data_IF_977444306592
#
_entry.id   IF_977444306592
#
_cell.length_a   1.000
_cell.length_b   1.000
_cell.length_c   1.000
_cell.angle_alpha   90.00
_cell.angle_beta   90.00
_cell.angle_gamma   90.00
#
_symmetry.space_group_name_H-M   'P 1'
#
loop_
_entity.id
_entity.type
_entity.pdbx_description
1 polymer ?
#
# COMPACT_ATOMS: atom_id res chain seq x y z
N UNK A 1 7.66 -5.03 -4.95
CA UNK A 1 6.43 -5.67 -3.94
C UNK A 1 7.23 -5.69 -2.75
N UNK A 2 6.46 -5.33 -2.01
CA UNK A 2 6.62 -5.23 -0.24
C UNK A 2 7.40 -6.49 0.46
N UNK A 3 7.30 -8.07 0.30
CA UNK A 3 7.93 -8.81 0.35
C UNK A 3 8.73 -9.49 -0.40
N UNK A 4 9.68 -8.93 -1.56
CA UNK A 4 9.94 -9.31 -2.50
C UNK A 4 10.44 -10.79 -3.41
N UNK A 5 8.82 -10.95 -3.07
CA UNK A 5 8.37 -11.94 -3.74
C UNK A 5 7.93 -11.99 -5.30
N UNK A 6 8.16 -12.46 -6.44
CA UNK A 6 7.56 -12.32 -7.62
C UNK A 6 5.81 -12.83 -7.46
N UNK A 7 5.31 -12.19 -8.47
CA UNK A 7 3.73 -12.76 -8.80
C UNK A 7 3.42 -12.12 -9.98
N UNK A 8 2.41 -12.84 -10.12
CA UNK A 8 1.65 -12.34 -11.58
C UNK A 8 0.42 -10.92 -11.32
N UNK A 9 -0.20 -10.67 -12.11
CA UNK A 9 -1.19 -9.50 -11.86
C UNK A 9 -2.23 -10.09 -11.46
N UNK A 10 -2.67 -11.47 -11.48
CA UNK A 10 -3.43 -11.83 -10.77
C UNK A 10 -3.82 -12.17 -9.41
N UNK A 11 -2.45 -12.25 -8.81
CA UNK A 11 -1.75 -12.65 -7.57
C UNK A 11 -1.61 -11.20 -6.61
N UNK A 12 -1.82 -10.04 -7.34
CA UNK A 12 -1.86 -8.70 -6.49
C UNK A 12 -3.16 -7.58 -6.39
N UNK A 13 -3.03 -7.09 -5.38
CA UNK A 13 -3.73 -6.04 -5.24
C UNK A 13 -3.10 -4.72 -5.46
N UNK A 14 -3.84 -3.34 -5.95
CA UNK A 14 -3.21 -2.47 -6.25
C UNK A 14 -3.68 -1.31 -4.95
N UNK A 15 -2.35 -1.10 -4.21
CA UNK A 15 -2.56 0.14 -3.27
C UNK A 15 -2.44 1.56 -4.00
N UNK A 16 -3.44 2.54 -3.30
CA UNK A 16 -3.47 3.70 -3.68
C UNK A 16 -2.38 4.50 -3.11
N UNK A 17 -1.70 5.36 -3.41
CA UNK A 17 -0.51 6.17 -2.52
C UNK A 17 -1.38 7.33 -2.01
N UNK A 18 -2.56 8.38 -2.63
CA UNK A 18 -2.98 8.66 -2.23
C UNK A 18 -4.47 9.01 -2.61
N UNK A 19 -5.49 8.23 -3.31
CA UNK A 19 -6.42 7.93 -3.69
C UNK A 19 -7.08 9.70 -4.64
N UNK A 20 -6.15 11.02 -4.81
CA UNK A 20 -6.50 11.94 -5.38
C UNK A 20 -6.86 11.37 -6.57
N UNK A 21 -6.60 10.39 -7.66
CA UNK A 21 -7.25 9.96 -8.78
C UNK A 21 -9.10 9.60 -8.68
N UNK A 22 -9.18 8.98 -7.63
CA UNK A 22 -10.47 8.77 -7.36
C UNK A 22 -11.83 9.70 -6.95
N UNK A 23 -12.84 9.23 -8.28
CA UNK A 23 -13.56 10.92 -8.16
C UNK A 23 -14.99 9.72 -8.93
N UNK A 24 -16.26 9.90 -8.82
CA UNK A 24 -17.19 9.69 -9.38
C UNK A 24 -17.62 9.96 -10.52
N UNK A 25 -17.47 8.92 -11.98
CA UNK A 25 -17.88 9.58 -13.03
C UNK A 25 -18.83 8.54 -13.69
N UNK A 26 -19.73 8.79 -14.79
CA UNK A 26 -20.44 8.04 -15.52
C UNK A 26 -21.31 7.03 -14.34
N UNK A 27 -21.72 7.23 -12.99
CA UNK A 27 -22.91 6.34 -12.32
C UNK A 27 -21.97 5.74 -11.19
N UNK A 28 -20.56 5.46 -11.53
CA UNK A 28 -19.78 4.57 -10.36
C UNK A 28 -18.23 5.66 -10.30
N UNK A 29 -17.97 5.01 -9.20
CA UNK A 29 -16.62 5.38 -8.43
C UNK A 29 -15.31 4.72 -9.54
N UNK A 30 -14.49 5.58 -9.81
CA UNK A 30 -13.17 5.16 -10.71
C UNK A 30 -11.70 5.75 -10.35
N UNK A 31 -10.99 5.12 -10.12
CA UNK A 31 -9.60 5.07 -10.41
C UNK A 31 -9.03 6.19 -11.43
N UNK A 32 -8.43 6.79 -11.35
CA UNK A 32 -7.68 7.59 -12.30
C UNK A 32 -6.06 8.43 -12.46
N UNK A 33 -5.17 7.39 -11.36
CA UNK A 33 -4.18 7.51 -10.46
C UNK A 33 -3.40 6.84 -11.75
N UNK A 34 -2.15 7.71 -12.00
CA UNK A 34 -1.01 7.23 -12.80
C UNK A 34 -0.40 5.60 -12.03
N UNK A 35 0.67 5.42 -13.17
CA UNK A 35 0.88 3.83 -12.41
C UNK A 35 1.86 4.22 -11.67
N UNK A 36 2.71 5.16 -11.18
CA UNK A 36 3.69 6.12 -10.17
C UNK A 36 2.83 6.02 -8.54
N UNK A 37 1.61 5.80 -8.69
CA UNK A 37 0.97 6.56 -7.89
C UNK A 37 0.14 5.27 -7.10
N UNK A 38 0.25 3.62 -7.73
CA UNK A 38 -0.07 2.77 -7.70
C UNK A 38 1.29 2.10 -7.02
N UNK A 39 1.10 1.25 -6.46
CA UNK A 39 1.68 -0.12 -5.80
C UNK A 39 1.38 -1.38 -5.71
N UNK A 40 1.54 -2.40 -6.43
CA UNK A 40 1.14 -3.73 -6.78
C UNK A 40 1.66 -4.32 -5.51
N UNK A 41 1.37 -5.18 -4.67
CA UNK A 41 1.08 -6.02 -3.53
C UNK A 41 0.28 -6.91 -3.78
N UNK A 42 0.85 -8.09 -2.92
CA UNK A 42 0.16 -9.52 -2.32
C UNK A 42 -0.59 -9.14 -1.39
N UNK A 43 -2.32 -9.72 -1.36
CA UNK A 43 -3.54 -9.81 -0.33
C UNK A 43 -2.90 -9.50 0.76
N UNK A 44 -1.72 -10.02 1.54
CA UNK A 44 -1.17 -10.19 2.35
C UNK A 44 -0.78 -9.01 3.16
N UNK A 45 0.27 -8.72 2.08
CA UNK A 45 0.94 -7.80 2.72
C UNK A 45 0.58 -6.23 2.39
N UNK A 46 -0.80 -6.04 1.85
CA UNK A 46 -1.50 -5.12 1.01
C UNK A 46 -2.24 -4.99 2.87
N UNK A 47 -2.36 -6.12 3.01
CA UNK A 47 -3.46 -5.77 4.41
C UNK A 47 -2.54 -5.51 5.56
N UNK A 48 -1.31 -6.37 5.91
CA UNK A 48 -0.43 -5.37 6.52
C UNK A 48 -0.10 -4.50 6.17
N UNK A 49 0.26 -3.81 5.70
CA UNK A 49 0.22 -2.22 4.83
C UNK A 49 -0.96 -1.72 5.76
N UNK A 50 -1.57 -1.78 5.28
CA UNK A 50 -2.98 -0.87 6.44
C UNK A 50 -2.95 -0.90 7.73
N UNK A 51 -2.69 -2.22 8.37
CA UNK A 51 -2.62 -2.24 9.66
C UNK A 51 -1.47 -1.60 10.41
N UNK A 52 -0.62 -1.09 9.69
CA UNK A 52 0.88 -0.14 10.11
C UNK A 52 0.47 1.61 9.90
N UNK A 53 -0.84 1.31 9.06
CA UNK A 53 -1.20 2.79 8.84
C UNK A 53 -2.03 3.05 9.88
N UNK A 54 -3.08 2.63 10.44
CA UNK A 54 -4.40 2.21 10.84
C UNK A 54 -3.88 2.27 12.33
N UNK A 55 -2.94 1.28 12.84
CA UNK A 55 -2.38 1.63 14.16
C UNK A 55 -1.11 2.73 14.95
N UNK A 56 -0.99 3.46 13.61
CA UNK A 56 -0.32 4.87 13.65
C UNK A 56 -1.07 5.95 13.65
N UNK A 57 -1.14 6.49 14.91
CA UNK A 57 -2.13 7.86 14.84
C UNK A 57 -1.23 9.07 14.05
N UNK A 58 -0.11 9.20 13.85
CA UNK A 58 0.56 9.50 13.46
C UNK A 58 0.10 9.57 11.96
N UNK A 59 0.23 8.51 11.39
CA UNK A 59 0.50 8.24 9.89
C UNK A 59 -1.13 8.16 9.46
N UNK A 60 -1.94 7.82 10.07
CA UNK A 60 -3.40 7.97 10.24
C UNK A 60 -4.03 9.34 10.06
N UNK A 61 -3.39 10.14 11.37
CA UNK A 61 -4.34 11.47 11.20
C UNK A 61 -3.51 12.80 10.47
N UNK A 62 -2.12 12.92 11.17
CA UNK A 62 -1.16 13.54 10.69
C UNK A 62 -0.28 13.76 9.79
N UNK A 63 -0.30 12.75 9.22
CA UNK A 63 0.38 12.86 7.11
C UNK A 63 -0.86 12.43 6.16
N UNK A 64 0.08 13.55 5.03
CA UNK A 64 -0.66 13.20 3.52
C UNK A 64 -1.25 11.69 3.74
N UNK A 65 -1.97 10.89 2.84
CA UNK A 65 -1.62 9.39 2.13
C UNK A 65 -0.83 9.24 2.01
N UNK A 66 0.27 9.97 1.04
CA UNK A 66 1.42 9.65 0.38
C UNK A 66 2.21 9.61 1.27
N UNK A 67 2.03 10.73 2.13
CA UNK A 67 3.67 10.35 3.34
C UNK A 67 3.21 9.13 3.73
N UNK A 68 2.35 8.67 4.77
CA UNK A 68 1.91 7.75 5.10
C UNK A 68 1.71 6.75 4.68
N UNK A 69 1.54 6.00 3.21
CA UNK A 69 1.93 5.20 2.56
C UNK A 69 3.38 4.72 1.88
N UNK A 70 4.15 5.86 1.79
CA UNK A 70 5.59 5.79 1.62
C UNK A 70 6.02 5.36 3.20
N UNK A 71 6.01 5.96 4.11
CA UNK A 71 6.69 5.07 5.56
C UNK A 71 6.33 4.02 5.63
N UNK A 72 4.62 3.38 5.53
CA UNK A 72 4.11 2.46 6.25
C UNK A 72 4.30 1.27 5.09
N UNK A 73 5.05 1.26 3.80
CA UNK A 73 5.85 0.82 2.89
C UNK A 73 7.18 0.57 3.26
N UNK A 74 7.97 1.53 3.75
CA UNK A 74 9.60 1.18 4.39
C UNK A 74 9.76 0.28 5.74
N UNK A 75 8.29 0.47 6.18
CA UNK A 75 8.45 -0.19 7.53
C UNK A 75 8.09 -1.33 7.48
N UNK A 76 7.05 -1.81 6.62
CA UNK A 76 6.16 -3.57 6.06
C UNK A 76 7.53 -4.14 5.67
N UNK A 77 8.59 -3.63 4.63
CA UNK A 77 9.77 -3.88 3.24
C UNK A 77 10.77 -4.46 4.72
N UNK A 78 11.26 -3.24 5.89
CA UNK A 78 11.90 -3.65 6.73
C UNK A 78 11.51 -4.48 7.75
N UNK A 79 10.31 -4.83 8.23
CA UNK A 79 9.73 -6.07 9.15
C UNK A 79 9.85 -7.55 8.15
N UNK A 80 9.36 -7.25 6.68
CA UNK A 80 9.44 -8.88 6.31
C UNK A 80 10.65 -8.95 6.02
N UNK A 81 11.60 -8.28 5.47
CA UNK A 81 12.77 -8.43 4.86
C UNK A 81 13.66 -9.28 6.37
N UNK A 82 13.32 -8.63 7.92
CA UNK A 82 13.60 -9.34 9.19
C UNK A 82 12.93 -10.78 9.29
N UNK A 83 11.81 -10.89 9.19
CA UNK A 83 11.17 -11.70 9.15
C UNK A 83 11.81 -12.93 8.07
N UNK A 84 12.25 -12.31 7.40
CA UNK A 84 12.90 -13.86 5.96
C UNK A 84 14.15 -13.91 6.71
N UNK A 85 14.77 -13.88 7.48
CA UNK A 85 16.41 -13.69 8.19
C UNK A 85 16.34 -14.75 9.33
N UNK A 86 14.84 -15.25 9.75
CA UNK A 86 14.93 -16.00 11.25
C UNK A 86 15.26 -17.48 10.50
N UNK A 87 15.36 -18.51 11.58
CA UNK A 87 15.74 -19.27 10.64
C UNK A 87 14.39 -20.22 10.85
#
# INVERSE_FOLDING_TARGET
>A
MACGRPATSTEVELHHLDYAGVRFSAGTWRAFERHDDLAPMHPHCHELLHRIIERDRVLSHHRSRRVASAIALGILRTKLHAAKELP
#
